data_IF_169846373886
#
_entry.id   IF_169846373886
#
_cell.length_a   1.000
_cell.length_b   1.000
_cell.length_c   1.000
_cell.angle_alpha   90.00
_cell.angle_beta   90.00
_cell.angle_gamma   90.00
#
_symmetry.space_group_name_H-M   'P 1'
#
loop_
_entity.id
_entity.type
_entity.pdbx_description
1 polymer ?
#
# COMPACT_ATOMS: atom_id res chain seq x y z
N UNK A 1 25.35 33.08 -27.31
CA UNK A 1 24.88 31.99 -26.07
C UNK A 1 24.13 31.34 -26.01
N UNK A 2 24.56 29.80 -25.74
CA UNK A 2 23.48 28.99 -26.16
C UNK A 2 22.69 28.78 -25.07
N UNK A 3 21.29 28.65 -25.65
CA UNK A 3 20.26 28.40 -24.51
C UNK A 3 20.41 26.86 -24.23
N UNK A 4 20.94 26.47 -23.06
CA UNK A 4 20.76 25.32 -22.77
C UNK A 4 19.60 24.68 -22.51
N UNK A 5 18.40 24.04 -23.52
CA UNK A 5 16.92 23.62 -22.74
C UNK A 5 17.38 22.57 -21.99
N UNK A 6 17.20 22.98 -20.64
CA UNK A 6 17.23 22.06 -19.66
C UNK A 6 15.65 21.85 -19.34
N UNK A 7 15.10 21.15 -19.76
CA UNK A 7 13.58 20.57 -18.98
C UNK A 7 14.19 19.30 -18.34
N UNK A 8 14.34 19.78 -16.64
CA UNK A 8 14.53 19.06 -15.88
C UNK A 8 13.22 18.63 -14.73
N UNK A 9 12.04 17.64 -15.03
CA UNK A 9 10.96 17.35 -14.45
C UNK A 9 11.82 16.79 -12.93
N UNK A 10 12.06 18.37 -12.32
CA UNK A 10 12.71 18.10 -11.41
C UNK A 10 12.84 16.83 -9.90
N UNK A 11 14.19 16.58 -9.83
CA UNK A 11 14.58 15.56 -9.20
C UNK A 11 14.18 14.22 -8.43
N UNK A 12 13.23 13.65 -9.21
CA UNK A 12 12.43 12.38 -9.82
C UNK A 12 13.76 11.15 -9.42
N UNK A 13 14.05 10.20 -8.63
CA UNK A 13 14.72 9.51 -8.60
C UNK A 13 14.43 7.87 -8.03
N UNK A 14 14.56 6.42 -8.47
CA UNK A 14 14.15 5.35 -8.52
C UNK A 14 15.18 4.30 -8.10
N UNK A 15 15.13 3.72 -7.55
CA UNK A 15 15.99 2.07 -8.47
C UNK A 15 15.41 0.69 -7.65
N UNK A 16 15.33 0.33 -8.79
CA UNK A 16 14.76 -1.42 -8.67
C UNK A 16 15.37 -1.80 -8.63
N UNK A 17 15.54 -2.82 -8.11
CA UNK A 17 16.41 -4.46 -7.33
C UNK A 17 15.79 -5.38 -7.76
N UNK A 18 16.40 -6.32 -8.42
CA UNK A 18 15.79 -7.39 -8.85
C UNK A 18 16.27 -8.68 -8.72
N UNK A 19 16.29 -9.57 -7.36
CA UNK A 19 17.12 -10.63 -7.09
C UNK A 19 16.85 -11.81 -7.23
N UNK A 20 17.47 -12.93 -6.53
CA UNK A 20 17.16 -14.05 -6.53
C UNK A 20 17.09 -13.97 -5.50
N UNK A 21 16.15 -15.07 -4.87
CA UNK A 21 15.87 -15.57 -3.20
C UNK A 21 16.96 -16.70 -2.80
N UNK A 22 17.57 -17.42 -3.73
CA UNK A 22 18.37 -18.77 -4.13
C UNK A 22 19.70 -18.46 -4.15
N UNK A 23 19.76 -17.00 -5.17
CA UNK A 23 21.40 -16.89 -5.34
C UNK A 23 21.53 -15.66 -5.44
N UNK A 24 22.83 -15.29 -5.33
CA UNK A 24 23.42 -13.55 -5.08
C UNK A 24 23.70 -12.96 -6.29
N UNK A 25 22.81 -13.48 -7.34
CA UNK A 25 22.49 -12.45 -8.59
C UNK A 25 21.44 -11.55 -8.51
N UNK A 26 21.53 -10.07 -8.74
CA UNK A 26 21.29 -8.91 -8.63
C UNK A 26 21.68 -8.08 -9.60
N UNK A 27 19.99 -7.77 -9.65
CA UNK A 27 19.72 -6.98 -10.87
C UNK A 27 19.29 -5.34 -10.56
N UNK A 28 19.72 -4.51 -11.18
CA UNK A 28 19.61 -2.73 -11.02
C UNK A 28 19.17 -1.99 -12.08
N UNK A 29 18.02 -1.28 -12.21
CA UNK A 29 17.57 -0.52 -12.61
C UNK A 29 17.13 1.04 -12.28
N UNK A 30 17.42 2.05 -12.86
CA UNK A 30 17.86 3.13 -12.60
C UNK A 30 17.80 4.36 -13.41
N UNK A 31 17.44 5.31 -12.88
CA UNK A 31 17.61 6.39 -14.09
C UNK A 31 19.03 6.70 -14.94
N UNK A 32 19.21 7.03 -15.79
CA UNK A 32 17.99 7.49 -17.30
C UNK A 32 17.03 6.31 -18.26
N UNK A 33 16.90 5.38 -17.02
CA UNK A 33 16.23 3.76 -17.95
C UNK A 33 14.68 3.97 -17.96
N UNK A 34 14.39 4.05 -18.97
CA UNK A 34 12.32 3.90 -18.99
C UNK A 34 12.08 2.99 -18.10
N UNK A 35 11.33 3.23 -16.82
CA UNK A 35 10.93 2.35 -15.97
C UNK A 35 9.00 3.14 -15.53
N UNK A 36 7.84 2.08 -15.50
CA UNK A 36 7.32 2.21 -15.30
C UNK A 36 6.11 1.57 -13.86
N UNK A 37 6.04 1.77 -12.75
CA UNK A 37 5.78 1.08 -12.16
C UNK A 37 4.02 1.63 -11.38
N UNK A 38 3.42 0.66 -11.17
CA UNK A 38 2.33 1.16 -10.31
C UNK A 38 2.38 -0.28 -8.90
N UNK A 39 2.14 0.41 -7.85
CA UNK A 39 1.78 -0.02 -6.32
C UNK A 39 1.22 -0.07 -5.67
N UNK A 40 -0.11 -0.81 -5.22
CA UNK A 40 -1.00 -0.60 -4.44
C UNK A 40 -1.09 -1.46 -3.24
N UNK A 41 -1.06 -0.46 -1.98
CA UNK A 41 -1.83 -1.19 -0.59
C UNK A 41 -2.88 -0.87 0.26
N UNK A 42 -3.57 -2.00 -0.31
CA UNK A 42 -5.10 -1.93 0.17
C UNK A 42 -4.98 -2.96 1.41
N UNK A 43 -5.57 -2.56 2.25
CA UNK A 43 -5.99 -3.68 3.73
C UNK A 43 -7.01 -4.88 2.64
N UNK A 44 -8.01 -4.29 2.23
CA UNK A 44 -8.67 -5.23 1.40
C UNK A 44 -8.13 -6.25 0.59
N UNK A 45 -6.91 -5.97 0.05
CA UNK A 45 -6.42 -6.97 -0.81
C UNK A 45 -5.77 -7.99 -0.20
N UNK A 46 -5.59 -7.93 1.24
CA UNK A 46 -4.40 -8.73 2.11
C UNK A 46 -3.21 -8.40 2.10
N UNK A 47 -2.61 -7.77 0.71
CA UNK A 47 -1.33 -7.75 0.14
C UNK A 47 -1.51 -7.07 -0.87
N UNK A 48 0.09 -6.55 -0.38
CA UNK A 48 -0.04 -5.19 -1.67
C UNK A 48 0.80 -6.05 -2.35
N UNK A 49 0.67 -5.09 -3.80
CA UNK A 49 0.79 -5.28 -5.42
C UNK A 49 1.40 -4.64 -6.12
N UNK A 50 2.18 -4.84 -6.94
CA UNK A 50 3.27 -4.10 -7.85
C UNK A 50 3.09 -4.39 -9.12
N UNK A 51 2.70 -3.64 -10.43
CA UNK A 51 3.04 -3.78 -11.61
C UNK A 51 4.47 -3.06 -12.15
N UNK A 52 5.34 -3.71 -12.60
CA UNK A 52 6.68 -2.91 -12.98
C UNK A 52 6.94 -3.44 -14.76
N UNK A 53 6.42 -2.19 -14.99
CA UNK A 53 7.14 -2.27 -16.68
C UNK A 53 8.45 -1.54 -17.09
N UNK A 54 9.28 -2.66 -17.48
CA UNK A 54 11.08 -1.67 -17.78
C UNK A 54 10.89 -2.29 -19.31
N UNK A 55 11.71 -0.92 -19.93
CA UNK A 55 11.70 -0.50 -21.20
C UNK A 55 13.11 -0.73 -21.69
N UNK A 56 13.67 -1.31 -22.36
CA UNK A 56 14.61 -1.65 -23.54
C UNK A 56 15.59 -2.84 -22.60
N UNK A 57 15.25 -3.62 -22.06
CA UNK A 57 15.78 -4.88 -21.76
C UNK A 57 16.16 -5.91 -22.70
N UNK A 58 17.91 -6.16 -22.43
CA UNK A 58 18.46 -7.26 -23.69
C UNK A 58 17.75 -8.52 -23.54
N UNK A 59 18.06 -9.46 -24.71
CA UNK A 59 17.77 -10.56 -24.15
C UNK A 59 18.48 -12.12 -23.41
N UNK A 60 19.26 -11.46 -23.12
CA UNK A 60 20.16 -11.78 -21.98
C UNK A 60 19.57 -11.38 -20.83
N UNK A 61 19.50 -10.33 -20.65
CA UNK A 61 18.54 -9.92 -19.10
C UNK A 61 17.24 -10.33 -18.75
N UNK A 62 16.29 -10.21 -19.92
CA UNK A 62 15.07 -10.93 -19.84
C UNK A 62 15.46 -12.57 -19.58
N UNK A 63 15.98 -13.16 -19.95
CA UNK A 63 16.48 -14.38 -19.79
C UNK A 63 16.40 -14.76 -18.35
N UNK A 64 17.54 -13.94 -17.73
CA UNK A 64 17.66 -14.01 -16.31
C UNK A 64 16.70 -13.96 -15.60
N UNK A 65 15.66 -12.70 -15.78
CA UNK A 65 14.52 -12.42 -14.96
C UNK A 65 13.38 -13.34 -15.05
N UNK A 66 13.44 -14.16 -16.55
CA UNK A 66 12.23 -15.35 -16.26
C UNK A 66 12.72 -16.54 -15.58
N UNK A 67 14.09 -17.25 -15.81
CA UNK A 67 14.69 -18.24 -15.06
C UNK A 67 15.43 -18.12 -13.37
N UNK A 68 15.95 -16.84 -13.40
CA UNK A 68 17.10 -16.95 -12.33
C UNK A 68 16.03 -15.64 -10.78
N UNK A 69 15.40 -14.51 -11.30
CA UNK A 69 15.33 -13.77 -10.64
C UNK A 69 13.52 -13.94 -10.02
N UNK A 70 13.12 -13.59 -8.72
CA UNK A 70 11.87 -14.32 -8.12
C UNK A 70 11.10 -13.01 -7.16
N UNK A 71 12.33 -11.91 -6.87
CA UNK A 71 12.13 -11.02 -6.46
C UNK A 71 12.55 -9.63 -6.53
N UNK A 72 11.68 -8.81 -5.81
CA UNK A 72 11.71 -7.21 -6.57
C UNK A 72 11.74 -6.46 -5.02
N UNK A 73 12.55 -5.20 -5.23
CA UNK A 73 12.29 -4.36 -4.31
C UNK A 73 12.40 -2.70 -4.90
N UNK A 74 11.85 -2.00 -4.92
CA UNK A 74 11.48 -0.67 -5.30
C UNK A 74 11.94 0.48 -4.46
N UNK A 75 12.70 1.04 -4.85
CA UNK A 75 13.10 2.48 -4.08
C UNK A 75 12.24 3.38 -5.07
N UNK A 76 11.91 4.44 -4.77
CA UNK A 76 11.25 6.10 -5.39
C UNK A 76 11.41 6.88 -4.08
N UNK A 77 11.34 8.23 -5.10
CA UNK A 77 10.83 9.78 -4.40
C UNK A 77 11.82 10.18 -4.78
N UNK A 78 12.28 11.60 -4.50
CA UNK A 78 12.72 12.64 -5.17
C UNK A 78 14.32 12.57 -4.46
N UNK A 79 15.32 13.19 -5.51
CA UNK A 79 16.63 13.41 -5.10
C UNK A 79 16.92 13.52 -3.35
N UNK A 80 17.61 13.02 -2.49
CA UNK A 80 17.72 13.21 -0.90
C UNK A 80 16.75 12.54 -0.21
N UNK A 81 15.61 12.01 -1.07
CA UNK A 81 14.19 11.57 0.14
C UNK A 81 13.50 10.29 -1.01
N UNK A 82 14.49 9.39 -1.58
CA UNK A 82 14.07 7.92 -1.79
C UNK A 82 14.12 7.21 -0.64
N UNK A 83 12.90 6.42 -0.61
CA UNK A 83 12.42 5.13 0.10
C UNK A 83 11.71 3.91 -0.55
N UNK A 84 11.96 3.00 0.40
CA UNK A 84 11.17 1.62 0.28
C UNK A 84 9.62 1.90 0.10
N UNK A 85 9.07 1.51 -0.98
CA UNK A 85 7.97 1.94 -1.63
C UNK A 85 7.30 0.48 -1.38
N UNK A 86 8.10 -0.59 -1.88
CA UNK A 86 7.60 -1.74 -2.05
C UNK A 86 8.72 -2.86 -2.26
N UNK A 87 8.16 -3.83 -1.76
CA UNK A 87 9.24 -5.58 -1.55
C UNK A 87 8.21 -6.70 -1.82
N UNK A 88 8.45 -7.27 -2.45
CA UNK A 88 7.56 -8.36 -2.67
C UNK A 88 8.24 -9.57 -3.49
N UNK A 89 7.58 -10.65 -4.14
CA UNK A 89 7.69 -11.61 -4.92
C UNK A 89 6.90 -11.45 -6.39
N UNK A 90 8.15 -11.83 -7.17
CA UNK A 90 7.50 -12.16 -8.69
C UNK A 90 6.74 -13.14 -9.45
N UNK A 91 5.37 -12.93 -9.43
CA UNK A 91 4.96 -14.20 -9.93
C UNK A 91 4.21 -14.32 -11.35
N UNK A 92 3.96 -13.30 -11.31
CA UNK A 92 3.89 -13.25 -13.45
C UNK A 92 5.06 -12.50 -14.32
N UNK A 93 5.47 -13.09 -15.25
CA UNK A 93 6.03 -12.03 -16.12
C UNK A 93 5.79 -12.08 -17.58
N UNK A 94 5.70 -10.85 -18.27
CA UNK A 94 5.04 -11.03 -19.83
C UNK A 94 6.03 -9.74 -20.22
N UNK A 95 6.52 -10.82 -21.72
CA UNK A 95 7.18 -9.72 -22.71
C UNK A 95 6.34 -9.08 -23.95
N UNK A 96 6.52 -8.12 -24.39
CA UNK A 96 5.60 -7.22 -25.49
C UNK A 96 6.47 -6.63 -26.43
N UNK A 97 6.33 -6.69 -27.24
CA UNK A 97 7.32 -5.34 -28.22
C UNK A 97 5.81 -4.38 -28.08
N UNK A 98 6.58 -3.19 -27.86
CA UNK A 98 5.76 -1.67 -28.39
C UNK A 98 6.68 -1.02 -29.48
N UNK A 99 6.42 -1.11 -30.36
CA UNK A 99 7.39 -0.14 -31.78
C UNK A 99 8.67 -1.15 -31.87
N UNK A 100 10.01 -0.58 -31.71
CA UNK A 100 10.98 -0.77 -31.78
C UNK A 100 11.59 -1.45 -30.42
N UNK A 101 10.83 -0.72 -29.70
CA UNK A 101 11.05 -1.44 -27.87
C UNK A 101 10.58 -2.34 -27.65
N UNK A 102 11.35 -3.57 -26.76
CA UNK A 102 10.52 -4.85 -26.09
C UNK A 102 10.14 -4.26 -24.69
N UNK A 103 9.48 -4.70 -24.01
CA UNK A 103 9.06 -4.05 -22.80
C UNK A 103 9.09 -5.60 -22.26
N UNK A 104 9.08 -5.74 -20.43
CA UNK A 104 9.03 -6.51 -19.40
C UNK A 104 8.18 -6.23 -18.26
N UNK A 105 7.22 -6.63 -18.35
CA UNK A 105 5.99 -6.25 -17.50
C UNK A 105 6.50 -7.51 -16.52
N UNK A 106 6.34 -7.26 -15.15
CA UNK A 106 6.42 -8.15 -14.19
C UNK A 106 4.99 -7.86 -13.03
N UNK A 107 4.32 -8.88 -12.72
CA UNK A 107 2.90 -9.04 -11.63
C UNK A 107 3.56 -9.53 -10.51
N UNK A 108 3.62 -8.39 -9.39
CA UNK A 108 4.64 -9.14 -8.37
C UNK A 108 3.40 -8.77 -7.14
N UNK A 109 3.73 -9.53 -5.50
CA UNK A 109 2.81 -9.95 -4.34
C UNK A 109 3.67 -9.36 -3.45
N UNK A 110 3.21 -8.81 -2.35
CA UNK A 110 3.96 -8.46 -1.13
C UNK A 110 3.87 -9.50 -0.36
N UNK A 111 5.07 -10.66 0.13
CA UNK A 111 4.64 -11.88 1.15
C UNK A 111 3.84 -12.90 0.09
N UNK A 112 3.86 -13.09 -0.78
CA UNK A 112 3.04 -13.65 -0.86
C UNK A 112 2.85 -15.44 -1.66
N UNK A 113 4.03 -15.88 -1.36
CA UNK A 113 4.77 -17.14 -0.62
C UNK A 113 4.06 -17.84 0.80
N UNK A 114 4.18 -16.30 1.56
CA UNK A 114 4.34 -16.47 2.92
C UNK A 114 2.63 -16.13 3.13
N UNK A 115 2.00 -15.70 1.95
CA UNK A 115 0.49 -15.88 2.37
C UNK A 115 -0.28 -17.24 1.70
N UNK A 116 0.75 -17.64 1.16
CA UNK A 116 0.03 -18.91 0.30
C UNK A 116 0.12 -20.20 1.17
N UNK A 117 1.58 -20.37 1.29
CA UNK A 117 1.84 -21.64 2.25
C UNK A 117 2.03 -21.41 3.96
N UNK A 118 1.57 -20.57 4.48
CA UNK A 118 1.52 -20.61 5.73
C UNK A 118 0.17 -21.51 6.24
N UNK A 119 0.42 -22.30 7.35
CA UNK A 119 -0.51 -23.14 8.91
C UNK A 119 -0.40 -22.93 9.21
N UNK A 120 -1.59 -22.82 10.26
CA UNK A 120 -2.00 -22.87 11.26
C UNK A 120 -2.12 -24.40 11.84
N UNK A 121 -1.74 -24.58 13.04
CA UNK A 121 -2.63 -26.35 13.38
C UNK A 121 -2.36 -25.49 15.01
N UNK A 122 -2.99 -25.48 16.22
CA UNK A 122 -2.72 -24.87 17.08
C UNK A 122 -4.12 -24.91 17.68
N UNK A 123 -4.36 -25.32 19.20
CA UNK A 123 -5.27 -25.15 19.66
C UNK A 123 -5.02 -24.23 21.22
N UNK A 124 -6.19 -23.81 21.24
CA UNK A 124 -5.99 -22.55 22.85
C UNK A 124 -6.92 -22.94 23.84
N UNK A 125 -6.71 -23.36 25.03
CA UNK A 125 -7.24 -23.11 26.15
C UNK A 125 -9.03 -22.32 26.43
N UNK A 126 -9.59 -22.67 27.26
CA UNK A 126 -10.79 -22.05 27.53
C UNK A 126 -10.25 -20.21 28.10
N UNK A 127 -10.83 -19.53 27.99
CA UNK A 127 -10.56 -17.86 28.67
C UNK A 127 -9.14 -17.22 28.08
N UNK A 128 -8.70 -18.02 26.73
CA UNK A 128 -7.61 -17.64 26.00
C UNK A 128 -8.12 -15.97 25.55
N UNK A 129 -7.42 -15.00 25.73
CA UNK A 129 -7.92 -13.48 25.02
C UNK A 129 -7.91 -13.56 24.05
N UNK A 130 -9.12 -13.08 23.47
CA UNK A 130 -8.93 -13.47 21.60
C UNK A 130 -7.53 -12.60 21.16
N UNK A 131 -7.02 -11.54 21.43
CA UNK A 131 -5.81 -11.26 20.70
C UNK A 131 -4.84 -12.14 20.57
N UNK A 132 -4.79 -13.33 21.78
CA UNK A 132 -3.51 -13.84 21.63
C UNK A 132 -3.89 -15.02 20.60
N UNK A 133 -5.28 -15.18 20.67
CA UNK A 133 -5.69 -16.24 19.41
C UNK A 133 -5.02 -15.38 18.24
N UNK A 134 -5.53 -14.28 17.38
CA UNK A 134 -5.03 -13.35 16.24
C UNK A 134 -3.53 -13.33 16.65
N UNK A 135 -2.99 -12.88 17.42
CA UNK A 135 -1.58 -12.68 17.18
C UNK A 135 -0.46 -14.27 16.97
N UNK A 136 -0.97 -15.40 17.79
CA UNK A 136 -0.97 -16.74 17.67
C UNK A 136 -1.17 -17.43 15.97
N UNK A 137 -1.99 -16.74 15.66
CA UNK A 137 -2.34 -17.21 13.97
C UNK A 137 -1.16 -16.19 13.38
N UNK A 138 -1.37 -15.21 13.47
CA UNK A 138 -0.66 -14.13 12.57
C UNK A 138 0.95 -14.24 12.86
N UNK A 139 1.39 -15.39 13.55
CA UNK A 139 2.78 -15.65 14.40
C UNK A 139 3.37 -16.63 13.18
N UNK A 140 2.49 -17.55 12.57
CA UNK A 140 2.79 -18.26 11.80
C UNK A 140 2.66 -17.85 10.16
N UNK A 141 2.87 -16.74 10.07
CA UNK A 141 3.61 -15.93 8.87
C UNK A 141 4.81 -16.37 9.00
N UNK A 142 5.92 -15.67 10.18
CA UNK A 142 7.28 -15.93 10.35
C UNK A 142 7.49 -14.11 10.17
N UNK A 143 6.31 -13.40 10.14
CA UNK A 143 7.18 -11.77 9.94
C UNK A 143 6.70 -11.48 11.30
N UNK A 144 7.64 -9.84 11.42
CA UNK A 144 7.37 -8.66 12.13
C UNK A 144 5.92 -8.33 12.34
N UNK A 145 5.09 -8.51 13.05
CA UNK A 145 3.96 -7.79 13.47
C UNK A 145 3.82 -6.83 14.52
N UNK A 146 2.66 -5.86 13.30
CA UNK A 146 2.28 -4.61 14.04
C UNK A 146 0.77 -4.84 14.47
N UNK A 147 0.23 -4.70 15.95
CA UNK A 147 -1.03 -4.54 16.45
C UNK A 147 -1.04 -2.95 16.48
N UNK A 148 -2.60 -2.23 15.85
CA UNK A 148 -3.09 -1.25 16.27
C UNK A 148 -4.24 -1.33 17.10
N UNK A 149 -4.64 -0.69 18.03
CA UNK A 149 -5.80 -0.32 18.36
C UNK A 149 -5.56 -1.17 19.91
N UNK A 150 -6.68 -1.18 20.73
CA UNK A 150 -7.23 -1.88 21.75
C UNK A 150 -8.32 -2.98 21.34
N UNK A 151 -7.35 -4.10 21.65
CA UNK A 151 -8.14 -5.16 21.56
C UNK A 151 -8.59 -6.29 23.28
N UNK A 152 -8.48 -5.48 24.02
CA UNK A 152 -8.84 -5.87 25.34
C UNK A 152 -10.56 -6.07 25.65
N UNK A 153 -11.28 -5.44 25.29
CA UNK A 153 -13.05 -5.27 25.49
C UNK A 153 -13.22 -6.63 24.52
N UNK A 154 -12.40 -7.37 24.01
CA UNK A 154 -13.21 -8.04 23.18
C UNK A 154 -13.31 -9.88 23.81
N UNK A 155 -14.52 -10.33 23.90
CA UNK A 155 -14.40 -11.60 25.18
C UNK A 155 -13.43 -12.44 24.57
N UNK A 156 -13.11 -13.21 25.49
CA UNK A 156 -12.16 -14.48 25.78
C UNK A 156 -12.91 -15.63 24.87
N UNK A 157 -12.45 -16.33 24.59
CA UNK A 157 -12.67 -17.54 24.43
C UNK A 157 -13.54 -18.64 25.01
N UNK A 158 -14.88 -18.48 24.96
CA UNK A 158 -15.99 -19.48 25.68
C UNK A 158 -15.52 -20.91 26.25
N UNK A 159 -14.89 -21.44 25.12
CA UNK A 159 -14.55 -22.94 25.26
C UNK A 159 -13.02 -23.36 24.56
N UNK A 160 -12.48 -24.21 24.63
CA UNK A 160 -10.95 -24.28 23.57
C UNK A 160 -11.28 -24.36 22.12
N UNK A 161 -10.23 -23.33 21.75
CA UNK A 161 -10.19 -22.78 20.18
C UNK A 161 -9.69 -23.56 19.70
N UNK A 162 -9.54 -24.88 18.62
CA UNK A 162 -8.85 -25.12 17.71
C UNK A 162 -8.60 -24.33 16.15
N UNK A 163 -6.96 -24.28 15.58
CA UNK A 163 -7.54 -23.57 14.32
C UNK A 163 -6.41 -24.48 13.81
N UNK A 164 -7.08 -25.26 12.73
CA UNK A 164 -6.31 -26.25 11.56
C UNK A 164 -6.40 -25.75 9.61
N UNK A 165 -5.86 -24.53 9.26
CA UNK A 165 -6.04 -24.35 7.88
C UNK A 165 -5.05 -23.64 7.72
N UNK A 166 -5.33 -23.11 6.95
CA UNK A 166 -4.58 -22.25 5.97
C UNK A 166 -4.32 -20.38 7.01
N UNK A 167 -3.63 -20.11 7.15
CA UNK A 167 -3.31 -18.55 7.89
C UNK A 167 -3.96 -17.86 7.47
N UNK A 168 -4.23 -17.72 6.10
CA UNK A 168 -4.85 -16.64 5.12
C UNK A 168 -6.58 -16.87 5.82
N UNK A 169 -7.00 -17.98 5.73
CA UNK A 169 -8.38 -18.35 5.76
C UNK A 169 -8.92 -18.00 7.75
N UNK A 170 -7.77 -18.74 8.40
CA UNK A 170 -7.93 -18.84 9.54
C UNK A 170 -8.04 -17.26 10.36
N UNK A 171 -7.28 -15.89 9.76
CA UNK A 171 -6.94 -14.65 9.37
C UNK A 171 -8.12 -14.24 9.07
N UNK A 172 -8.73 -14.50 8.00
CA UNK A 172 -10.26 -14.09 7.31
C UNK A 172 -10.96 -14.00 8.29
N UNK A 173 -11.48 -15.08 9.12
CA UNK A 173 -12.61 -15.75 10.05
C UNK A 173 -12.25 -15.12 11.39
N UNK A 174 -11.36 -15.25 12.26
CA UNK A 174 -10.86 -14.08 13.00
C UNK A 174 -10.83 -12.54 12.83
N UNK A 175 -11.08 -12.03 11.08
CA UNK A 175 -11.28 -10.86 11.10
C UNK A 175 -12.42 -10.42 10.80
N UNK A 176 -13.47 -11.26 10.43
CA UNK A 176 -15.30 -11.19 10.68
C UNK A 176 -15.61 -11.34 11.91
N UNK A 177 -15.28 -12.04 13.56
CA UNK A 177 -15.72 -12.49 14.27
C UNK A 177 -15.55 -11.31 15.30
N UNK A 178 -14.13 -11.01 14.93
CA UNK A 178 -13.92 -9.68 16.30
C UNK A 178 -13.58 -8.53 15.16
N UNK A 179 -14.45 -7.80 14.66
CA UNK A 179 -14.05 -6.83 13.68
C UNK A 179 -12.67 -5.76 13.68
N UNK A 180 -11.89 -6.29 12.99
CA UNK A 180 -10.51 -6.41 12.18
C UNK A 180 -10.04 -5.98 11.16
N UNK A 181 -9.16 -5.42 11.04
CA UNK A 181 -8.49 -5.81 9.30
C UNK A 181 -7.06 -6.31 9.47
N UNK A 182 -6.71 -6.92 8.48
CA UNK A 182 -5.33 -7.20 8.72
C UNK A 182 -4.62 -7.41 7.07
N UNK A 183 -3.77 -7.22 7.10
CA UNK A 183 -2.97 -7.18 5.76
C UNK A 183 -1.29 -7.68 5.81
N UNK A 184 -0.60 -7.95 5.09
CA UNK A 184 0.97 -7.98 4.40
C UNK A 184 1.30 -6.78 4.09
N UNK A 185 2.40 -6.38 4.53
CA UNK A 185 3.18 -5.12 4.08
C UNK A 185 4.29 -5.84 3.87
N UNK A 186 4.98 -4.60 3.62
CA UNK A 186 6.22 -4.70 2.94
C UNK A 186 7.78 -5.47 3.41
N UNK A 187 7.61 -5.11 5.01
CA UNK A 187 8.25 -5.29 5.75
C UNK A 187 7.52 -6.05 7.12
N UNK A 188 6.47 -6.77 7.10
CA UNK A 188 5.52 -7.22 7.90
C UNK A 188 4.12 -7.87 8.31
N UNK A 189 3.51 -7.87 8.74
CA UNK A 189 2.24 -8.32 9.24
C UNK A 189 1.26 -7.33 9.99
N UNK A 190 0.43 -6.40 9.22
CA UNK A 190 -0.08 -5.30 10.08
C UNK A 190 -1.83 -5.55 10.30
N UNK A 191 -1.55 -5.71 11.41
CA UNK A 191 -3.49 -6.01 11.92
C UNK A 191 -4.10 -4.53 12.83
N UNK A 192 -4.95 -3.86 12.31
CA UNK A 192 -6.12 -3.09 13.05
C UNK A 192 -7.20 -2.86 13.50
N UNK A 193 -7.69 -2.68 14.79
CA UNK A 193 -9.00 -2.32 14.98
C UNK A 193 -9.91 -2.08 14.05
N UNK A 194 -11.13 -2.31 13.39
CA UNK A 194 -11.85 -1.22 13.04
C UNK A 194 -12.02 -0.05 13.78
N UNK A 195 -11.85 1.19 13.22
CA UNK A 195 -11.76 2.65 13.72
C UNK A 195 -10.52 2.84 14.44
N UNK A 196 -9.62 2.01 15.00
CA UNK A 196 -8.69 2.21 14.96
C UNK A 196 -7.85 3.43 14.07
N UNK A 197 -6.42 3.63 14.51
CA UNK A 197 -5.43 4.55 13.65
C UNK A 197 -3.90 4.99 14.69
N UNK A 198 -2.96 4.42 13.79
CA UNK A 198 -2.32 4.28 14.06
C UNK A 198 -1.42 5.38 15.33
N UNK A 199 -1.15 5.45 16.19
CA UNK A 199 -0.41 6.26 17.12
C UNK A 199 0.89 7.20 16.77
N UNK A 200 0.77 8.47 16.39
CA UNK A 200 1.51 9.51 15.56
C UNK A 200 0.35 11.02 15.72
N UNK A 201 1.69 11.55 15.24
CA UNK A 201 1.05 13.40 15.00
C UNK A 201 0.51 13.03 13.42
N UNK A 202 -1.00 13.60 13.28
CA UNK A 202 -0.99 13.77 11.98
C UNK A 202 -0.28 13.92 11.22
N UNK A 203 0.05 13.66 9.39
CA UNK A 203 0.90 14.10 8.88
C UNK A 203 -0.44 15.50 8.06
N UNK A 204 0.21 16.80 7.91
CA UNK A 204 -0.57 17.36 7.52
C UNK A 204 -0.38 17.87 5.68
N UNK A 205 -1.19 17.50 5.00
CA UNK A 205 -1.47 17.56 3.33
C UNK A 205 -1.83 18.78 3.06
N UNK A 206 -1.20 19.62 2.13
CA UNK A 206 -1.59 20.79 2.16
C UNK A 206 -0.80 20.83 0.51
N UNK A 207 -1.02 22.61 -0.42
CA UNK A 207 -0.67 22.74 -1.18
C UNK A 207 0.73 23.12 -1.11
N UNK A 208 1.32 24.04 -0.11
CA UNK A 208 3.09 23.69 0.41
C UNK A 208 3.71 21.94 1.08
N UNK A 209 2.85 21.47 1.79
CA UNK A 209 3.15 20.20 1.63
C UNK A 209 3.21 18.50 0.75
N UNK A 210 2.77 18.88 -0.70
CA UNK A 210 2.63 18.41 -1.74
C UNK A 210 1.87 17.59 -2.04
N UNK A 211 0.74 17.90 -1.78
CA UNK A 211 -0.86 17.91 -2.71
C UNK A 211 -0.60 18.37 -3.89
N UNK A 212 -1.24 17.35 -4.27
CA UNK A 212 -1.08 17.70 -5.92
C UNK A 212 -2.71 17.79 -6.30
N UNK A 213 -3.22 18.74 -7.23
CA UNK A 213 -4.04 18.78 -7.74
C UNK A 213 -5.44 18.89 -6.57
N UNK A 214 -6.51 18.79 -6.63
CA UNK A 214 -7.80 19.01 -5.59
C UNK A 214 -8.32 17.81 -4.91
N UNK A 215 -8.43 17.72 -3.65
CA UNK A 215 -9.00 16.87 -3.05
C UNK A 215 -10.65 16.52 -3.68
N UNK A 216 -11.09 15.07 -3.78
CA UNK A 216 -11.92 14.41 -5.02
C UNK A 216 -12.59 13.85 -3.19
N UNK A 217 -13.78 14.65 -2.98
CA UNK A 217 -15.10 13.80 -1.76
C UNK A 217 -15.89 13.47 -2.34
N UNK A 218 -15.82 11.62 -1.60
CA UNK A 218 -16.76 10.51 -2.24
C UNK A 218 -17.62 10.48 -0.44
N UNK A 219 -18.67 9.95 -0.76
CA UNK A 219 -20.01 9.55 0.08
C UNK A 219 -18.87 9.28 1.82
N UNK A 220 -18.51 8.08 1.57
CA UNK A 220 -17.46 7.05 2.75
C UNK A 220 -16.30 7.44 2.40
N UNK A 221 -15.22 8.29 1.86
CA UNK A 221 -14.03 8.07 1.67
C UNK A 221 -13.50 9.33 1.00
N UNK A 222 -12.53 9.84 0.81
CA UNK A 222 -11.38 11.21 0.57
C UNK A 222 -10.37 10.28 0.34
N UNK A 223 -10.16 11.31 -1.66
CA UNK A 223 -8.96 11.07 -2.43
C UNK A 223 -8.47 11.74 -2.69
N UNK A 224 -6.65 11.82 -2.04
CA UNK A 224 -5.83 13.25 -2.45
C UNK A 224 -5.13 12.66 -3.50
N UNK A 225 -4.53 13.36 -4.29
CA UNK A 225 -3.44 12.61 -4.78
C UNK A 225 -2.19 13.91 -4.05
N UNK A 226 -0.67 13.52 -3.91
CA UNK A 226 -0.03 13.88 -3.29
C UNK A 226 1.86 13.61 -4.11
N UNK A 227 2.75 13.75 -4.14
CA UNK A 227 3.89 14.01 -4.51
C UNK A 227 4.37 12.99 -4.18
N UNK A 228 4.99 12.26 -4.52
CA UNK A 228 5.54 10.53 -4.38
C UNK A 228 5.75 10.43 -2.91
N UNK A 229 5.44 9.99 -1.89
CA UNK A 229 5.79 9.50 -0.73
C UNK A 229 5.99 8.59 -0.09
N UNK A 230 6.95 7.67 0.09
CA UNK A 230 7.25 6.56 0.55
C UNK A 230 7.03 6.26 2.31
N UNK A 231 6.55 6.90 2.68
CA UNK A 231 6.29 6.84 4.29
C UNK A 231 5.08 7.02 4.33
N UNK A 232 4.43 7.37 3.61
CA UNK A 232 2.61 7.00 4.16
C UNK A 232 2.28 5.66 3.66
N UNK A 233 1.68 5.08 4.66
CA UNK A 233 0.94 3.71 4.68
C UNK A 233 -0.17 3.80 5.39
N UNK A 234 -1.06 2.59 5.00
CA UNK A 234 -2.18 2.49 5.10
C UNK A 234 -2.33 2.46 6.87
N UNK A 235 -3.67 2.80 7.66
CA UNK A 235 -3.90 2.92 8.49
C UNK A 235 -3.05 4.21 9.57
N UNK A 236 -2.36 4.97 8.74
CA UNK A 236 -1.92 6.24 9.45
C UNK A 236 -2.69 7.37 9.32
N UNK A 237 -2.81 8.22 10.13
CA UNK A 237 -3.57 9.69 10.21
C UNK A 237 -3.05 10.58 9.42
N UNK A 238 -4.00 11.49 8.60
CA UNK A 238 -3.52 12.38 7.35
C UNK A 238 -4.67 13.54 7.56
N UNK A 239 -4.46 14.86 7.81
CA UNK A 239 -5.05 16.24 8.10
C UNK A 239 -5.01 16.72 6.40
N UNK A 240 -6.05 17.00 5.92
CA UNK A 240 -6.11 17.62 4.31
C UNK A 240 -6.24 18.83 4.65
N UNK A 241 -5.87 19.99 3.95
CA UNK A 241 -6.09 21.02 4.26
C UNK A 241 -6.63 21.76 2.44
N UNK A 242 -7.71 21.82 1.74
CA UNK A 242 -8.10 22.48 0.75
C UNK A 242 -8.71 23.55 0.51
N UNK A 243 -8.01 25.10 0.18
CA UNK A 243 -9.51 25.75 -0.28
C UNK A 243 -10.11 25.38 -1.49
N UNK A 244 -9.77 24.55 -2.30
CA UNK A 244 -10.63 23.82 -3.17
C UNK A 244 -11.30 22.19 -2.83
N UNK A 245 -12.51 21.91 -3.38
CA UNK A 245 -12.72 20.82 -3.73
C UNK A 245 -13.68 20.03 -4.45
N UNK A 246 -13.39 18.90 -4.88
CA UNK A 246 -14.43 17.87 -5.95
C UNK A 246 -15.52 17.20 -5.61
N UNK A 247 -16.34 17.50 -5.67
CA UNK A 247 -17.24 16.41 -5.21
C UNK A 247 -17.28 15.61 -6.23
N UNK A 248 -17.71 14.09 -6.02
CA UNK A 248 -17.83 12.99 -6.89
C UNK A 248 -19.32 12.69 -7.10
N UNK A 249 -19.57 13.20 -8.95
CA UNK A 249 -20.76 13.44 -9.47
C UNK A 249 -21.53 12.22 -9.75
N UNK A 250 -21.46 11.06 -8.90
CA UNK A 250 -22.43 9.83 -8.97
C UNK A 250 -23.45 9.94 -8.05
N UNK A 251 -22.71 10.97 -6.49
CA UNK A 251 -23.91 10.66 -5.59
C UNK A 251 -24.13 12.18 -5.43
N UNK A 252 -23.68 13.45 -6.29
CA UNK A 252 -24.63 14.40 -6.24
C UNK A 252 -26.39 14.68 -5.90
N UNK A 253 -26.51 14.14 -7.21
CA UNK A 253 -28.21 13.34 -6.97
C UNK A 253 -28.89 12.88 -5.83
N UNK A 254 -28.13 12.18 -4.75
CA UNK A 254 -28.66 11.28 -4.15
C UNK A 254 -28.78 11.91 -2.49
N UNK A 255 -27.60 12.35 -2.20
CA UNK A 255 -27.18 13.26 -0.96
C UNK A 255 -26.46 14.42 -0.78
N UNK A 256 -27.32 15.07 0.26
CA UNK A 256 -26.43 15.95 0.63
C UNK A 256 -24.70 16.20 0.76
N UNK A 257 -24.28 16.65 -0.11
CA UNK A 257 -22.92 16.27 -0.09
C UNK A 257 -22.24 17.69 0.65
N UNK A 258 -22.80 18.86 0.48
CA UNK A 258 -22.47 20.10 1.15
C UNK A 258 -22.09 20.33 2.20
N UNK A 259 -22.83 18.78 3.47
CA UNK A 259 -22.38 18.85 4.68
C UNK A 259 -21.57 17.60 5.02
N UNK A 260 -20.83 16.81 4.06
CA UNK A 260 -19.71 16.45 4.08
C UNK A 260 -18.36 17.01 4.00
N UNK A 261 -18.81 17.98 2.91
CA UNK A 261 -17.71 18.96 2.45
C UNK A 261 -17.58 19.91 3.48
N UNK A 262 -18.65 20.41 4.03
CA UNK A 262 -18.04 21.07 5.57
C UNK A 262 -17.80 20.26 6.92
N UNK A 263 -18.09 19.67 6.77
CA UNK A 263 -17.05 18.17 7.85
C UNK A 263 -15.99 18.32 7.38
N UNK A 264 -15.42 17.79 6.44
CA UNK A 264 -14.12 17.56 5.82
C UNK A 264 -13.27 18.92 6.07
N UNK A 265 -14.29 20.22 5.59
CA UNK A 265 -12.90 21.87 5.93
C UNK A 265 -13.01 22.03 7.09
N UNK A 266 -13.13 21.16 7.91
CA UNK A 266 -12.93 21.83 9.89
C UNK A 266 -11.95 21.12 10.41
N UNK A 267 -10.93 20.73 9.22
CA UNK A 267 -9.34 20.00 9.88
C UNK A 267 -10.08 18.15 10.01
N UNK A 268 -10.79 17.58 9.46
CA UNK A 268 -10.99 16.24 10.20
C UNK A 268 -9.72 15.88 9.90
N UNK A 269 -9.81 14.33 10.73
CA UNK A 269 -8.75 13.67 11.16
C UNK A 269 -9.15 12.41 10.20
N UNK A 270 -8.52 12.19 9.08
CA UNK A 270 -8.99 10.95 7.99
C UNK A 270 -7.65 9.94 8.55
N UNK A 271 -8.55 8.74 8.44
CA UNK A 271 -7.23 7.09 8.54
C UNK A 271 -7.38 7.05 6.88
N UNK A 272 -6.18 6.44 6.66
CA UNK A 272 -5.71 6.22 5.51
C UNK A 272 -6.22 4.93 5.42
N UNK A 273 -6.84 4.58 4.41
CA UNK A 273 -7.34 3.39 3.76
C UNK A 273 -6.52 2.68 2.67
N UNK A 274 -6.04 3.23 1.58
CA UNK A 274 -5.32 3.14 0.70
C UNK A 274 -4.18 3.78 0.45
N UNK A 275 -3.27 3.29 -0.17
CA UNK A 275 -1.57 3.89 -0.82
C UNK A 275 -1.68 3.65 -2.40
N UNK A 276 -1.76 4.17 -3.52
CA UNK A 276 -1.50 3.76 -4.62
C UNK A 276 -0.01 4.86 -5.16
N UNK A 277 0.76 4.20 -5.46
CA UNK A 277 2.22 4.79 -6.16
C UNK A 277 2.09 4.09 -7.22
N UNK A 278 2.33 5.66 -8.08
CA UNK A 278 2.71 5.84 -9.40
C UNK A 278 3.90 6.18 -10.06
N UNK A 279 4.64 5.59 -10.73
CA UNK A 279 5.91 6.42 -11.07
C UNK A 279 6.28 6.05 -12.68
N UNK A 280 6.26 7.15 -13.24
CA UNK A 280 6.85 7.09 -14.53
C UNK A 280 7.30 7.78 -14.70
N UNK A 281 8.91 7.55 -14.90
CA UNK A 281 10.35 8.74 -14.65
C UNK A 281 9.87 9.52 -15.50
N UNK A 282 9.76 9.19 -17.31
CA UNK A 282 9.82 10.41 -18.43
C UNK A 282 7.96 11.16 -18.64
N UNK A 283 7.20 10.86 -17.82
CA UNK A 283 5.74 11.31 -18.20
C UNK A 283 5.29 11.88 -16.82
N UNK A 284 4.33 12.72 -17.03
CA UNK A 284 4.00 13.59 -15.60
C UNK A 284 3.47 12.80 -14.28
N UNK A 285 3.37 11.19 -14.84
CA UNK A 285 2.89 10.57 -13.63
C UNK A 285 3.75 10.23 -12.53
N UNK A 286 4.00 10.79 -11.30
CA UNK A 286 4.88 10.39 -10.61
C UNK A 286 4.45 11.45 -8.81
N UNK A 287 3.30 10.58 -8.61
CA UNK A 287 2.18 10.77 -7.87
C UNK A 287 2.07 9.57 -6.73
N UNK A 288 1.52 9.70 -5.70
CA UNK A 288 1.02 8.78 -4.51
C UNK A 288 -0.67 9.44 -4.84
N UNK A 289 -1.64 8.11 -4.64
CA UNK A 289 -3.07 8.48 -4.19
C UNK A 289 -3.14 7.74 -3.38
N UNK A 290 -3.75 8.90 -2.21
CA UNK A 290 -4.46 8.12 -0.60
C UNK A 290 -5.88 8.33 -0.49
N UNK A 291 -6.21 7.32 -0.35
CA UNK A 291 -8.15 7.07 -0.42
C UNK A 291 -7.81 6.76 1.41
N UNK A 292 -8.79 7.79 1.86
CA UNK A 292 -8.58 8.01 3.18
C UNK A 292 -10.34 8.69 3.92
N UNK A 293 -10.36 7.71 5.13
CA UNK A 293 -12.03 8.07 5.55
C UNK A 293 -12.14 8.83 6.65
N UNK A 294 -13.27 9.47 6.48
CA UNK A 294 -13.56 10.31 8.02
C UNK A 294 -13.83 9.21 9.43
N UNK A 295 -13.53 9.60 9.84
CA UNK A 295 -13.89 8.90 11.28
C UNK A 295 -15.71 9.05 11.53
N UNK A 296 -16.10 7.93 11.92
CA UNK A 296 -17.78 7.99 11.77
C UNK A 296 -18.58 9.02 12.53
N UNK A 297 -17.44 9.39 14.10
CA UNK A 297 -17.91 10.43 15.16
C UNK A 297 -18.25 11.54 14.12
N UNK A 298 -17.34 11.87 13.37
CA UNK A 298 -16.99 13.15 12.97
C UNK A 298 -18.03 13.93 11.86
N UNK A 299 -18.80 12.81 10.92
CA UNK A 299 -19.55 13.15 9.89
C UNK A 299 -21.51 13.33 10.46
N UNK A 300 -21.45 13.47 11.86
CA UNK A 300 -22.77 13.32 12.43
C UNK A 300 -22.62 14.61 14.04
N UNK A 301 -22.63 15.75 13.14
CA UNK A 301 -23.37 17.32 14.12
C UNK A 301 -23.86 18.05 13.30
#
# INVERSE_FOLDING_TARGET
>A
MMVDNVNYQFGRDYLITISSSSSRGTLTFAPPMQVIFSVSHTPGNKTGKAKITIYGTSKGTRWDIFNKYDTVEIKAGYQGNCGLIYRGQIFNRSTQREGVATTLTLYCFCNGKKMSSAFIAHTWGENTPAIEIIRGTAATFGLPMEIIGDFSDLPPAIQGKTLMAMTKDAMDALERIYDFKWWLKTDGVAIIRNGAEKPGKPRVIDINHGMEGIPRIYMNYVEVDVRLDHVITPGDVIQVYSEHEQLGFSEMYRTNMQAYSRAFRNKSRLVVESVDHIGNFWRDDWTTTITARMRSNEVIR
#
